data_IF_572254338549
#
_entry.id   IF_572254338549
#
_cell.length_a   1.000
_cell.length_b   1.000
_cell.length_c   1.000
_cell.angle_alpha   90.00
_cell.angle_beta   90.00
_cell.angle_gamma   90.00
#
_symmetry.space_group_name_H-M   'P 1'
#
loop_
_entity.id
_entity.type
_entity.pdbx_description
1 polymer ?
#
# COMPACT_ATOMS: atom_id res chain seq x y z
N UNK A 1 3.83 -21.54 -2.52
CA UNK A 1 5.06 -20.98 -1.50
C UNK A 1 5.42 -19.71 -0.99
N UNK A 2 5.88 -20.21 0.28
CA UNK A 2 6.15 -19.03 1.25
C UNK A 2 6.77 -17.74 1.08
N UNK A 3 6.97 -16.64 1.07
CA UNK A 3 8.55 -15.89 1.15
C UNK A 3 9.64 -16.53 2.17
N UNK A 4 10.61 -16.69 1.39
CA UNK A 4 11.69 -16.45 2.27
C UNK A 4 11.91 -15.42 3.33
N UNK A 5 12.43 -16.32 4.43
CA UNK A 5 12.05 -15.25 6.00
C UNK A 5 12.56 -14.42 6.28
N UNK A 6 14.36 -14.00 4.98
CA UNK A 6 14.70 -12.89 4.96
C UNK A 6 13.62 -11.56 4.39
N UNK A 7 12.53 -11.91 3.61
CA UNK A 7 11.78 -10.38 3.06
C UNK A 7 11.08 -9.78 3.85
N UNK A 8 10.83 -10.57 5.08
CA UNK A 8 10.50 -9.89 6.59
C UNK A 8 10.15 -8.18 6.29
N UNK A 9 11.94 -8.35 7.17
CA UNK A 9 12.18 -6.50 7.31
C UNK A 9 11.53 -6.24 5.99
N UNK A 10 12.39 -6.18 5.04
CA UNK A 10 11.64 -5.23 3.67
C UNK A 10 10.07 -5.29 3.77
N UNK A 11 9.70 -5.82 4.09
CA UNK A 11 8.05 -6.06 3.83
C UNK A 11 7.73 -4.51 4.81
N UNK A 12 8.14 -4.30 6.02
CA UNK A 12 7.89 -3.25 6.77
C UNK A 12 8.47 -2.17 6.39
N UNK A 13 9.86 -2.34 5.82
CA UNK A 13 10.26 -1.03 5.10
C UNK A 13 9.57 -0.61 3.80
N UNK A 14 9.42 -1.42 2.80
CA UNK A 14 8.36 -0.82 2.01
C UNK A 14 6.92 -0.52 2.42
N UNK A 15 6.04 -1.09 3.51
CA UNK A 15 5.02 -0.73 3.43
C UNK A 15 5.11 -0.86 5.32
N UNK A 16 5.36 0.45 5.55
CA UNK A 16 5.38 0.53 7.14
C UNK A 16 4.03 0.65 7.64
N UNK A 17 3.75 0.39 9.12
CA UNK A 17 2.72 0.82 9.98
C UNK A 17 2.88 1.91 10.68
N UNK A 18 3.43 2.68 10.35
CA UNK A 18 3.24 4.12 10.77
C UNK A 18 2.31 5.15 9.47
N UNK A 19 1.12 5.31 10.16
CA UNK A 19 0.36 6.07 9.04
C UNK A 19 0.91 7.42 8.36
N UNK A 20 1.96 8.32 9.34
CA UNK A 20 2.61 9.27 8.40
C UNK A 20 3.41 8.98 7.41
N UNK A 21 4.41 8.04 7.76
CA UNK A 21 4.99 7.28 7.01
C UNK A 21 4.71 7.14 5.74
N UNK A 22 3.59 6.34 5.56
CA UNK A 22 3.01 5.42 4.88
C UNK A 22 2.36 6.86 4.05
N UNK A 23 1.32 7.31 4.19
CA UNK A 23 0.98 8.71 3.80
C UNK A 23 2.50 9.21 2.84
N UNK A 24 3.24 9.52 3.89
CA UNK A 24 4.58 10.80 3.64
C UNK A 24 4.88 10.21 1.79
N UNK A 25 5.32 8.39 2.08
CA UNK A 25 5.87 7.65 1.22
C UNK A 25 4.83 7.98 -0.43
N UNK A 26 3.41 6.97 -0.25
CA UNK A 26 2.70 7.05 -1.19
C UNK A 26 1.58 7.92 -1.79
N UNK A 27 1.62 8.74 -0.78
CA UNK A 27 0.32 9.90 -0.86
C UNK A 27 1.26 11.35 -1.90
N UNK A 28 2.54 10.95 -2.24
CA UNK A 28 3.26 11.90 -2.85
C UNK A 28 3.02 11.99 -4.35
N UNK A 29 2.79 13.28 -5.15
CA UNK A 29 2.40 13.11 -6.65
C UNK A 29 4.02 12.57 -7.58
N UNK A 30 3.23 11.25 -7.90
CA UNK A 30 4.16 10.46 -8.61
C UNK A 30 3.54 9.92 -9.97
N UNK A 31 4.50 10.50 -10.95
CA UNK A 31 3.92 10.21 -12.36
C UNK A 31 4.06 8.70 -13.09
N UNK A 32 4.93 7.90 -12.15
CA UNK A 32 5.01 6.10 -12.43
C UNK A 32 3.68 5.77 -11.36
N UNK A 33 3.17 6.19 -10.31
CA UNK A 33 2.38 5.96 -10.06
C UNK A 33 0.93 6.19 -10.36
N UNK A 34 -0.07 5.25 -10.41
CA UNK A 34 -1.47 4.77 -11.04
C UNK A 34 -2.20 6.35 -10.89
N UNK A 35 -2.95 7.15 -11.10
CA UNK A 35 -3.49 8.25 -11.04
C UNK A 35 -4.72 7.87 -9.90
N UNK A 36 -4.89 9.41 -9.55
CA UNK A 36 -5.91 8.92 -8.15
C UNK A 36 -5.50 8.03 -7.36
N UNK A 37 -4.21 7.38 -6.97
CA UNK A 37 -3.63 7.07 -5.79
C UNK A 37 -3.55 7.96 -4.66
N UNK A 38 -2.93 8.91 -4.87
CA UNK A 38 -2.97 10.09 -3.69
C UNK A 38 -3.78 10.67 -2.98
N UNK A 39 -4.98 10.91 -4.07
CA UNK A 39 -6.35 11.44 -3.70
C UNK A 39 -7.04 9.91 -3.15
N UNK A 40 -7.14 8.98 -3.45
CA UNK A 40 -7.85 7.89 -2.64
C UNK A 40 -7.39 7.34 -1.74
N UNK A 41 -5.66 7.64 -1.14
CA UNK A 41 -5.42 7.55 0.17
C UNK A 41 -5.57 8.84 0.87
N UNK A 42 -6.07 10.39 0.11
CA UNK A 42 -6.35 11.22 1.18
C UNK A 42 -7.69 10.79 1.87
N UNK A 43 -8.62 10.03 1.30
CA UNK A 43 -9.91 9.67 1.43
C UNK A 43 -10.09 8.37 2.39
N UNK A 44 -8.56 7.57 2.83
CA UNK A 44 -9.03 6.83 3.44
C UNK A 44 -8.39 7.01 4.92
N UNK A 45 -9.30 6.48 5.86
CA UNK A 45 -9.16 6.81 7.39
C UNK A 45 -7.65 5.90 7.75
N UNK A 46 -7.25 6.56 8.63
CA UNK A 46 -5.84 6.18 9.05
C UNK A 46 -6.21 4.38 9.79
N UNK A 47 -7.44 3.88 9.69
CA UNK A 47 -7.33 2.24 10.42
C UNK A 47 -7.34 1.28 9.17
N UNK A 48 -7.77 2.17 7.89
CA UNK A 48 -7.97 1.75 6.73
C UNK A 48 -6.79 1.82 5.75
N UNK A 49 -5.60 2.94 6.34
CA UNK A 49 -4.12 2.89 6.03
C UNK A 49 -3.53 1.62 6.83
N UNK A 50 -3.69 1.46 7.86
CA UNK A 50 -3.14 0.38 8.61
C UNK A 50 -3.08 -0.90 8.14
N UNK A 51 -4.52 -1.16 7.89
CA UNK A 51 -5.52 -2.44 6.82
C UNK A 51 -4.57 -2.65 5.67
N UNK A 52 -4.18 -1.31 5.07
CA UNK A 52 -4.30 -1.51 3.56
C UNK A 52 -2.42 -2.18 3.82
N UNK A 53 -1.77 -1.36 4.76
CA UNK A 53 0.10 -1.55 4.80
C UNK A 53 -0.35 -2.99 5.15
N UNK A 54 -0.70 -3.58 6.25
CA UNK A 54 -1.11 -4.90 6.30
C UNK A 54 -1.06 -5.95 5.71
N UNK A 55 -2.49 -5.66 4.54
CA UNK A 55 -2.57 -6.35 3.60
C UNK A 55 -1.58 -6.10 2.43
N UNK A 56 -0.57 -4.98 2.03
CA UNK A 56 0.41 -5.06 1.24
C UNK A 56 1.59 -5.38 1.57
N UNK A 57 2.06 -5.72 2.84
CA UNK A 57 3.22 -6.62 3.03
C UNK A 57 3.02 -8.13 3.13
N UNK A 58 1.69 -8.81 3.70
CA UNK A 58 1.12 -10.02 3.13
C UNK A 58 1.25 -10.40 1.73
N UNK A 59 0.34 -9.96 0.52
CA UNK A 59 0.88 -9.85 -0.73
C UNK A 59 2.34 -9.69 -1.20
N UNK A 60 2.99 -8.97 -0.53
CA UNK A 60 4.42 -8.67 -0.87
C UNK A 60 5.46 -10.08 -0.43
N UNK A 61 5.02 -10.72 0.80
CA UNK A 61 5.62 -11.68 1.36
C UNK A 61 4.94 -13.16 0.50
N UNK A 62 3.58 -13.44 0.29
CA UNK A 62 3.05 -14.48 -0.01
C UNK A 62 1.96 -14.33 -1.99
N UNK A 63 1.67 -13.21 -2.09
CA UNK A 63 1.19 -13.09 -3.55
C UNK A 63 1.21 -11.79 -3.99
N UNK A 64 2.33 -11.61 -4.88
CA UNK A 64 2.81 -10.31 -5.26
C UNK A 64 2.04 -9.74 -6.38
N UNK A 65 1.44 -11.03 -6.94
CA UNK A 65 0.13 -10.40 -7.95
C UNK A 65 -0.62 -9.21 -7.58
N UNK A 66 -1.05 -9.53 -6.17
CA UNK A 66 -2.51 -9.04 -5.47
C UNK A 66 -1.89 -7.41 -5.30
N UNK A 67 -0.83 -6.93 -5.28
CA UNK A 67 -0.41 -5.85 -4.97
C UNK A 67 -0.86 -4.62 -6.11
N UNK A 68 -1.07 -5.11 -7.36
CA UNK A 68 -1.56 -3.98 -8.14
C UNK A 68 -3.11 -3.95 -7.95
N UNK A 69 -3.95 -5.14 -7.26
CA UNK A 69 -5.24 -5.18 -7.28
C UNK A 69 -5.44 -4.25 -6.01
N UNK A 70 -4.81 -4.27 -4.81
CA UNK A 70 -4.95 -3.73 -3.55
C UNK A 70 -4.96 -2.07 -4.17
N UNK A 71 -3.79 -1.34 -4.87
CA UNK A 71 -3.48 -0.29 -5.31
C UNK A 71 -4.59 0.38 -5.87
N UNK A 72 -5.29 -1.05 -7.14
CA UNK A 72 -6.59 -0.03 -7.74
C UNK A 72 -7.74 -0.30 -6.81
N UNK A 73 -8.34 -0.27 -5.71
CA UNK A 73 -8.88 -0.80 -4.56
C UNK A 73 -9.01 0.80 -4.29
N UNK A 74 -7.44 1.39 -3.71
CA UNK A 74 -7.43 2.57 -3.45
C UNK A 74 -7.65 3.82 -4.44
N UNK A 75 -7.30 3.44 -5.43
CA UNK A 75 -7.62 4.33 -6.87
C UNK A 75 -9.11 4.77 -6.87
N UNK A 76 -9.98 3.61 -7.17
CA UNK A 76 -11.00 3.79 -7.24
C UNK A 76 -11.94 4.38 -6.43
N UNK A 77 -11.36 4.60 -5.37
CA UNK A 77 -12.26 6.06 -4.18
C UNK A 77 -11.91 7.25 -4.26
N UNK A 78 -10.76 7.39 -5.29
CA UNK A 78 -10.13 8.73 -5.85
C UNK A 78 -11.80 9.14 -6.77
N UNK A 79 -12.42 8.50 -7.32
CA UNK A 79 -13.34 8.99 -8.25
C UNK A 79 -14.88 8.72 -7.96
N UNK A 80 -15.21 7.93 -6.43
CA UNK A 80 -16.00 7.83 -5.61
C UNK A 80 -16.38 9.41 -4.49
#
# INVERSE_FOLDING_TARGET
MTAPDYLEPTAWTVYPDDVAEFRATYQMPNTRAPEGRAEGLAKMTDDEVLKLAEALRLALLRRPSEIPRLWGLVCDRSFS
#
